data_IF_038962726063
#
_entry.id   IF_038962726063
#
_cell.length_a   1.000
_cell.length_b   1.000
_cell.length_c   1.000
_cell.angle_alpha   90.00
_cell.angle_beta   90.00
_cell.angle_gamma   90.00
#
_symmetry.space_group_name_H-M   'P 1'
#
loop_
_entity.id
_entity.type
_entity.pdbx_description
1 polymer ?
#
# COMPACT_ATOMS: atom_id res chain seq x y z
N UNK A 1 -3.56 -6.37 -1.56
CA UNK A 1 -3.66 -7.16 -0.40
C UNK A 1 -5.17 -8.01 -0.72
N UNK A 2 -6.45 -7.56 -1.36
CA UNK A 2 -7.64 -7.91 -1.60
C UNK A 2 -8.50 -7.67 -2.90
N UNK A 3 -9.60 -8.80 -3.44
CA UNK A 3 -10.54 -8.77 -3.95
C UNK A 3 -11.70 -7.09 -3.22
N UNK A 4 -12.62 -6.48 -3.80
CA UNK A 4 -13.37 -5.80 -3.05
C UNK A 4 -13.94 -6.04 -2.28
N UNK A 5 -13.92 -7.42 -1.67
CA UNK A 5 -14.34 -8.09 -0.01
C UNK A 5 -13.57 -8.39 0.96
N UNK A 6 -12.13 -7.95 0.88
CA UNK A 6 -11.33 -8.39 1.73
C UNK A 6 -10.71 -9.47 2.36
N UNK A 7 -10.59 -10.29 1.30
CA UNK A 7 -10.11 -11.66 1.87
C UNK A 7 -9.18 -12.48 0.68
N UNK A 8 -8.46 -12.75 1.65
CA UNK A 8 -7.17 -13.57 0.58
C UNK A 8 -7.59 -14.47 0.13
N UNK A 9 -8.44 -15.07 0.59
CA UNK A 9 -8.26 -16.50 -0.26
C UNK A 9 -9.10 -16.09 -1.41
N UNK A 10 -10.31 -14.85 -1.29
CA UNK A 10 -10.84 -14.66 -2.62
C UNK A 10 -9.49 -14.12 -4.17
N UNK A 11 -8.55 -13.58 -3.72
CA UNK A 11 -7.44 -13.26 -4.58
C UNK A 11 -7.44 -14.09 -5.32
N UNK A 12 -7.15 -15.36 -4.46
CA UNK A 12 -6.27 -16.24 -5.08
C UNK A 12 -7.46 -17.31 -5.63
N UNK A 13 -8.69 -17.15 -5.34
CA UNK A 13 -9.58 -17.93 -6.11
C UNK A 13 -10.04 -17.69 -7.29
N UNK A 14 -9.87 -16.30 -7.36
CA UNK A 14 -10.44 -15.57 -8.78
C UNK A 14 -9.36 -15.37 -9.89
N UNK A 15 -7.76 -15.81 -9.01
CA UNK A 15 -6.95 -15.42 -10.17
C UNK A 15 -6.54 -13.97 -10.90
N UNK A 16 -7.02 -13.13 -9.91
CA UNK A 16 -6.62 -11.86 -10.33
C UNK A 16 -5.43 -11.06 -10.65
N UNK A 17 -5.96 -10.37 -11.54
CA UNK A 17 -4.38 -9.70 -12.39
C UNK A 17 -3.19 -8.79 -11.38
N UNK A 18 -4.20 -7.59 -10.80
CA UNK A 18 -3.42 -7.38 -9.97
C UNK A 18 -4.35 -7.46 -8.24
N UNK A 19 -3.74 -6.64 -7.15
CA UNK A 19 -3.98 -7.05 -5.65
C UNK A 19 -4.21 -5.43 -5.36
N UNK A 20 -5.14 -5.10 -4.39
CA UNK A 20 -4.96 -3.83 -4.21
C UNK A 20 -5.34 -3.46 -2.39
N UNK A 21 -4.06 -2.97 -1.66
CA UNK A 21 -4.56 -3.41 0.13
C UNK A 21 -4.88 -1.84 0.93
N UNK A 22 -5.61 -1.45 1.70
CA UNK A 22 -5.42 -0.74 1.87
C UNK A 22 -5.68 -0.70 3.90
N UNK A 23 -5.43 0.16 4.66
CA UNK A 23 -5.05 0.06 6.32
C UNK A 23 -6.22 -0.42 6.87
N UNK A 24 -7.21 -0.55 6.41
CA UNK A 24 -8.37 -0.83 7.44
C UNK A 24 -8.32 -2.66 6.97
N UNK A 25 -8.04 -2.78 5.52
CA UNK A 25 -8.03 -4.39 4.81
C UNK A 25 -6.71 -4.90 5.65
N UNK A 26 -5.55 -4.29 5.52
CA UNK A 26 -4.29 -4.91 6.19
C UNK A 26 -4.65 -5.33 7.79
N UNK A 27 -5.53 -4.09 8.59
CA UNK A 27 -5.84 -4.35 9.90
C UNK A 27 -6.51 -5.74 9.77
N UNK A 28 -7.91 -6.00 9.63
CA UNK A 28 -8.64 -6.65 9.46
C UNK A 28 -8.26 -8.27 9.37
N UNK A 29 -6.92 -8.13 8.43
CA UNK A 29 -6.35 -9.51 8.20
C UNK A 29 -5.47 -9.71 9.39
N UNK A 30 -4.57 -8.98 9.18
CA UNK A 30 -3.20 -9.27 10.42
C UNK A 30 -4.34 -9.24 11.79
N UNK A 31 -5.19 -8.70 12.20
CA UNK A 31 -5.99 -9.27 13.02
C UNK A 31 -6.19 -10.62 13.33
N UNK A 32 -6.64 -11.62 12.51
CA UNK A 32 -6.42 -12.90 12.48
C UNK A 32 -5.85 -13.62 13.23
N UNK A 33 -6.00 -14.76 13.63
CA UNK A 33 -5.17 -15.14 14.86
C UNK A 33 -3.59 -16.36 13.77
N UNK A 34 -4.04 -16.61 12.73
CA UNK A 34 -3.48 -17.49 11.93
C UNK A 34 -1.82 -16.37 11.52
N UNK A 35 -2.38 -15.28 11.32
CA UNK A 35 -0.87 -13.77 11.57
C UNK A 35 -0.29 -13.43 12.61
N UNK A 36 -0.37 -13.88 13.81
CA UNK A 36 0.02 -13.79 15.37
C UNK A 36 1.75 -13.93 14.98
N UNK A 37 1.96 -14.72 14.16
CA UNK A 37 3.53 -15.26 14.13
C UNK A 37 4.06 -13.99 13.09
N UNK A 38 3.38 -14.00 11.99
CA UNK A 38 3.58 -12.66 11.23
C UNK A 38 3.89 -11.14 11.86
N UNK A 39 2.91 -10.80 12.02
CA UNK A 39 3.27 -9.25 13.63
C UNK A 39 4.27 -9.84 14.57
N UNK A 40 4.69 -10.71 15.26
CA UNK A 40 5.93 -11.54 16.11
C UNK A 40 7.31 -10.83 15.51
N UNK A 41 7.14 -12.00 13.69
CA UNK A 41 8.22 -11.41 13.21
C UNK A 41 8.36 -9.68 12.94
N UNK A 42 7.49 -9.29 12.52
CA UNK A 42 7.58 -8.09 11.92
C UNK A 42 8.21 -7.00 13.00
N UNK A 43 7.75 -6.75 14.12
CA UNK A 43 7.93 -6.22 15.36
C UNK A 43 9.50 -6.61 15.67
N UNK A 44 10.26 -7.96 15.21
CA UNK A 44 11.56 -8.52 15.55
C UNK A 44 12.28 -7.67 14.28
N UNK A 45 11.80 -7.10 13.12
CA UNK A 45 12.36 -7.13 12.43
C UNK A 45 12.50 -5.29 12.03
N UNK A 46 11.37 -5.00 12.48
CA UNK A 46 11.61 -3.70 12.93
C UNK A 46 12.56 -3.01 14.01
N UNK A 47 12.68 -3.72 15.37
CA UNK A 47 13.89 -2.71 16.29
C UNK A 47 15.21 -4.09 15.26
N UNK A 48 15.34 -4.60 14.65
CA UNK A 48 16.77 -4.78 14.11
C UNK A 48 17.03 -3.62 13.15
N UNK A 49 15.85 -3.30 12.13
CA UNK A 49 16.04 -2.29 11.15
C UNK A 49 15.92 -0.74 11.54
N UNK A 50 15.68 -0.47 12.74
CA UNK A 50 14.94 0.47 13.32
C UNK A 50 16.21 1.79 12.94
N UNK A 51 17.77 1.25 13.04
CA UNK A 51 18.39 1.95 13.02
C UNK A 51 18.88 2.35 11.97
N UNK A 52 18.80 2.00 10.61
CA UNK A 52 18.80 2.07 9.39
C UNK A 52 17.53 2.45 8.46
N UNK A 53 16.53 3.11 9.32
CA UNK A 53 15.60 3.90 9.03
C UNK A 53 15.05 4.46 9.76
N UNK A 54 15.74 5.97 10.24
CA UNK A 54 15.36 7.05 11.15
C UNK A 54 14.09 7.61 10.43
N UNK A 55 13.59 8.10 11.48
CA UNK A 55 11.89 8.84 11.20
C UNK A 55 10.69 8.25 11.60
N UNK A 56 10.75 6.76 11.28
CA UNK A 56 8.85 6.34 12.01
C UNK A 56 9.93 5.86 13.08
N UNK A 57 8.49 5.47 13.98
CA UNK A 57 8.98 4.66 15.24
C UNK A 57 8.65 3.28 15.21
N UNK A 58 9.46 2.53 15.95
CA UNK A 58 9.25 0.76 15.75
C UNK A 58 7.95 0.56 15.72
N UNK A 59 7.17 0.79 16.15
CA UNK A 59 5.31 -0.14 15.67
C UNK A 59 5.04 0.89 14.06
N UNK A 60 5.29 1.83 13.71
CA UNK A 60 5.19 2.17 12.29
C UNK A 60 5.94 1.28 11.47
N UNK A 61 7.25 1.13 11.43
CA UNK A 61 8.14 0.25 10.85
C UNK A 61 7.46 -1.06 10.70
N UNK A 62 7.40 -1.67 12.12
CA UNK A 62 6.45 -2.68 11.99
C UNK A 62 5.03 -2.82 11.33
N UNK A 63 4.50 -2.13 11.58
CA UNK A 63 2.96 -2.01 10.23
C UNK A 63 3.41 -2.32 8.95
N UNK A 64 4.24 -1.18 8.44
CA UNK A 64 4.94 -1.63 7.13
C UNK A 64 5.47 -2.79 6.93
N UNK A 65 6.07 -3.28 7.76
CA UNK A 65 6.92 -4.45 7.35
C UNK A 65 5.67 -5.67 7.36
N UNK A 66 4.81 -5.78 8.34
CA UNK A 66 3.90 -6.72 8.63
C UNK A 66 2.59 -6.64 7.18
N UNK A 67 2.69 -5.29 6.21
CA UNK A 67 1.63 -4.75 5.37
C UNK A 67 2.65 -5.42 4.18
N UNK A 68 4.05 -5.18 4.22
CA UNK A 68 4.43 -6.15 2.88
C UNK A 68 4.90 -7.46 2.97
N UNK A 69 4.86 -7.88 4.36
CA UNK A 69 4.36 -9.19 4.07
C UNK A 69 4.01 -9.77 4.00
N UNK A 70 2.58 -9.51 4.28
CA UNK A 70 1.28 -9.49 3.65
C UNK A 70 1.13 -9.89 2.25
N UNK A 71 1.18 -8.68 1.56
CA UNK A 71 1.54 -8.33 0.10
C UNK A 71 2.61 -9.05 -0.46
N UNK A 72 3.57 -9.60 0.04
CA UNK A 72 4.35 -10.40 -0.85
C UNK A 72 4.13 -12.13 -0.77
N UNK A 73 3.29 -12.68 0.50
CA UNK A 73 2.29 -14.16 0.29
C UNK A 73 1.21 -13.66 -0.34
N UNK A 74 0.53 -12.76 -1.43
CA UNK A 74 -0.40 -12.81 -2.38
C UNK A 74 0.61 -12.68 -3.74
N UNK A 75 1.82 -12.26 -3.66
CA UNK A 75 2.62 -11.91 -4.90
C UNK A 75 2.47 -13.48 -6.36
N UNK A 76 2.75 -14.79 -5.29
CA UNK A 76 3.33 -15.79 -6.19
C UNK A 76 1.60 -16.09 -7.06
N UNK A 77 0.33 -15.66 -6.61
CA UNK A 77 -0.98 -15.92 -6.90
C UNK A 77 -1.54 -15.23 -8.16
N UNK A 78 -1.36 -14.22 -8.10
CA UNK A 78 -1.13 -12.72 -9.13
C UNK A 78 -0.28 -12.67 -10.29
N UNK A 79 -0.51 -12.43 -11.24
CA UNK A 79 0.31 -12.14 -12.42
C UNK A 79 0.65 -10.48 -12.62
N UNK A 80 -0.40 -10.09 -12.04
CA UNK A 80 0.38 -8.30 -12.34
C UNK A 80 0.74 -7.69 -10.82
N UNK A 81 0.40 -6.49 -10.18
CA UNK A 81 1.21 -5.89 -9.00
C UNK A 81 0.04 -6.08 -8.26
N UNK A 82 1.20 -5.86 -7.00
CA UNK A 82 0.65 -5.81 -5.51
C UNK A 82 0.94 -4.33 -4.82
N UNK A 83 -0.19 -3.52 -4.55
CA UNK A 83 -0.09 -2.14 -4.25
C UNK A 83 -0.67 -2.29 -2.84
N UNK A 84 0.96 -1.82 -2.57
CA UNK A 84 0.75 -1.21 -1.40
C UNK A 84 0.26 0.20 -0.75
N UNK A 85 -0.64 0.94 0.25
CA UNK A 85 -0.79 1.90 0.94
C UNK A 85 0.53 2.78 1.55
N UNK A 86 0.34 3.89 1.31
CA UNK A 86 1.33 4.99 2.51
C UNK A 86 0.89 5.22 3.38
N UNK A 87 1.52 5.54 4.37
CA UNK A 87 0.70 6.31 5.82
C UNK A 87 -0.03 7.31 5.35
N UNK A 88 -1.51 6.75 5.71
CA UNK A 88 -2.05 7.97 5.53
C UNK A 88 -1.93 9.40 6.31
N UNK A 89 -1.46 8.99 7.51
CA UNK A 89 -0.89 10.16 8.32
C UNK A 89 -0.36 11.07 7.38
N UNK A 90 0.63 11.23 6.43
CA UNK A 90 1.13 11.57 5.80
C UNK A 90 0.44 11.92 4.45
N UNK A 91 -0.46 12.21 4.54
CA UNK A 91 -1.50 12.00 3.22
C UNK A 91 -1.48 13.91 2.71
N UNK A 92 -1.04 14.74 4.15
CA UNK A 92 -1.19 15.95 3.80
C UNK A 92 0.48 16.68 3.85
N UNK A 93 1.42 15.75 3.24
CA UNK A 93 2.97 16.15 3.06
C UNK A 93 3.76 15.58 2.30
N UNK A 94 3.76 16.00 0.80
CA UNK A 94 4.38 15.64 -0.17
C UNK A 94 5.82 14.89 0.10
N UNK A 95 6.24 15.56 0.88
CA UNK A 95 7.68 14.81 1.53
C UNK A 95 7.72 13.59 2.60
N UNK A 96 6.53 13.53 3.41
CA UNK A 96 6.39 12.59 4.33
C UNK A 96 6.45 11.37 3.53
N UNK A 97 4.83 11.78 2.36
CA UNK A 97 4.55 10.50 1.61
C UNK A 97 5.68 10.53 0.56
N UNK A 98 6.33 11.23 0.05
CA UNK A 98 7.67 10.57 -0.80
C UNK A 98 8.56 10.10 0.33
N UNK A 99 9.58 10.16 0.97
CA UNK A 99 9.88 9.27 1.83
C UNK A 99 9.01 8.09 2.07
N UNK A 100 8.01 7.93 2.98
CA UNK A 100 7.35 6.61 2.91
C UNK A 100 7.05 6.10 2.28
N UNK A 101 7.01 6.48 0.86
CA UNK A 101 7.09 5.49 -0.43
C UNK A 101 8.61 5.10 -0.67
N UNK A 102 9.15 5.18 -0.78
CA UNK A 102 10.59 4.69 -0.77
C UNK A 102 11.27 4.09 -0.08
N UNK A 103 10.54 4.63 1.60
CA UNK A 103 10.70 3.38 2.84
C UNK A 103 10.42 1.93 2.60
N UNK A 104 9.24 2.49 1.65
CA UNK A 104 8.10 0.61 1.43
C UNK A 104 8.92 0.09 0.18
N UNK A 105 9.60 0.87 -0.85
CA UNK A 105 10.18 0.00 -1.69
C UNK A 105 11.23 -0.69 -1.25
N UNK A 106 12.28 0.46 -0.41
CA UNK A 106 13.35 -0.40 -0.08
C UNK A 106 13.19 -1.73 1.21
N UNK A 107 11.95 -1.55 2.13
CA UNK A 107 11.75 -2.69 2.79
C UNK A 107 11.18 -3.74 1.96
N UNK A 108 10.41 -3.38 0.66
CA UNK A 108 10.28 -4.28 0.25
C UNK A 108 11.45 -5.30 -0.62
N UNK A 109 13.11 -4.59 -1.30
CA UNK A 109 13.75 -5.66 -1.50
C UNK A 109 14.29 -5.94 -0.67
N UNK A 110 14.61 -5.68 0.52
CA UNK A 110 14.94 -6.19 2.15
C UNK A 110 14.38 -7.43 2.00
N UNK A 111 13.21 -7.53 2.40
CA UNK A 111 12.30 -8.74 2.74
C UNK A 111 12.49 -9.14 1.21
N UNK A 112 12.38 -9.16 0.20
CA UNK A 112 12.22 -10.34 -1.15
C UNK A 112 13.28 -9.68 -2.36
N UNK A 113 14.75 -10.09 -2.22
CA UNK A 113 15.75 -9.52 -2.87
C UNK A 113 15.20 -9.17 -4.61
N UNK A 114 14.31 -10.11 -4.74
CA UNK A 114 14.41 -10.56 -6.14
C UNK A 114 13.03 -10.02 -6.76
N UNK A 115 12.37 -9.47 -5.46
CA UNK A 115 11.02 -8.86 -6.39
C UNK A 115 11.08 -7.84 -7.10
N UNK A 116 10.31 -8.18 -8.40
CA UNK A 116 10.60 -6.95 -9.61
C UNK A 116 9.79 -5.92 -9.02
N UNK A 117 10.34 -4.39 -8.53
CA UNK A 117 9.76 -3.35 -8.88
C UNK A 117 8.98 -3.09 -9.76
N UNK A 118 8.63 -3.00 -10.83
CA UNK A 118 7.49 -3.38 -11.89
C UNK A 118 6.31 -3.45 -11.29
N UNK A 119 6.33 -4.39 -10.42
CA UNK A 119 4.79 -5.27 -9.91
C UNK A 119 4.79 -4.60 -8.51
N UNK A 120 5.41 -3.77 -8.09
CA UNK A 120 4.88 -2.83 -6.83
C UNK A 120 4.43 -1.66 -6.94
N UNK A 121 3.39 -1.39 -6.85
CA UNK A 121 2.46 -0.17 -6.90
C UNK A 121 2.36 0.63 -5.76
N UNK A 122 2.69 1.97 -5.25
CA UNK A 122 2.36 2.77 -4.55
C UNK A 122 0.85 2.93 -4.56
N UNK A 123 0.16 2.94 -3.50
CA UNK A 123 -1.04 3.61 -3.26
C UNK A 123 -1.43 4.77 -2.37
N UNK A 124 -1.31 6.07 -3.31
CA UNK A 124 -1.25 7.28 -2.11
C UNK A 124 -2.95 8.04 -2.39
N UNK A 125 -3.07 8.45 -1.36
CA UNK A 125 -4.20 9.56 -1.19
C UNK A 125 -4.01 10.82 -2.02
N UNK A 126 -5.43 10.86 -2.81
CA UNK A 126 -5.35 12.21 -4.03
C UNK A 126 -5.65 13.23 -3.55
N UNK A 127 -4.82 13.74 -2.27
CA UNK A 127 -4.68 15.29 -1.90
C UNK A 127 -3.84 15.74 -2.92
N UNK A 128 -3.73 17.23 -2.81
CA UNK A 128 -2.99 17.93 -3.56
C UNK A 128 -1.46 17.29 -3.52
N UNK A 129 -1.01 16.87 -2.06
CA UNK A 129 0.29 16.77 -1.66
C UNK A 129 0.62 15.47 -2.15
N UNK A 130 -0.33 14.65 -1.94
CA UNK A 130 -0.48 13.35 -2.38
C UNK A 130 -0.01 13.23 -3.63
N UNK A 131 -0.61 13.80 -4.69
CA UNK A 131 -0.72 13.98 -6.60
C UNK A 131 0.89 14.31 -6.77
N UNK A 132 1.61 15.40 -6.07
CA UNK A 132 2.54 15.98 -5.93
C UNK A 132 4.02 15.08 -5.46
N UNK A 133 3.37 14.16 -5.05
CA UNK A 133 4.22 12.97 -4.37
C UNK A 133 3.88 11.93 -5.79
N UNK A 134 2.93 11.61 -6.06
CA UNK A 134 2.94 10.37 -7.29
C UNK A 134 3.33 11.55 -8.50
N UNK A 135 4.12 12.58 -8.62
CA UNK A 135 4.43 13.18 -9.93
C UNK A 135 5.48 12.64 -9.77
N UNK A 136 6.68 12.90 -8.69
CA UNK A 136 7.76 12.99 -7.85
C UNK A 136 8.60 11.23 -8.14
N UNK A 137 7.36 10.39 -7.74
CA UNK A 137 7.49 9.40 -7.59
C UNK A 137 7.56 8.02 -9.11
N UNK A 138 6.29 8.77 -9.80
CA UNK A 138 6.18 8.09 -11.37
C UNK A 138 7.85 9.08 -12.40
N UNK A 139 7.71 9.97 -12.19
CA UNK A 139 8.99 10.44 -13.13
C UNK A 139 10.55 9.35 -12.93
N UNK A 140 10.44 9.36 -11.55
CA UNK A 140 11.34 8.18 -10.92
C UNK A 140 11.28 6.88 -11.26
N UNK A 141 10.18 6.57 -11.82
CA UNK A 141 9.65 5.48 -13.02
C UNK A 141 9.52 4.02 -11.13
N UNK A 142 8.81 4.73 -10.88
CA UNK A 142 7.95 4.17 -9.48
C UNK A 142 6.42 4.24 -9.75
N UNK A 143 5.58 3.47 -10.09
CA UNK A 143 4.07 3.08 -10.69
C UNK A 143 3.45 3.27 -9.11
N UNK A 144 2.50 4.13 -9.58
CA UNK A 144 1.74 5.02 -8.46
C UNK A 144 0.87 4.97 -8.81
N UNK A 145 -1.11 4.34 -7.18
CA UNK A 145 -2.07 4.75 -7.82
C UNK A 145 -2.57 5.41 -6.59
N UNK A 146 -3.80 6.57 -7.47
CA UNK A 146 -4.25 7.84 -6.93
C UNK A 146 -5.60 6.86 -6.50
N UNK A 147 -5.39 6.86 -4.56
CA UNK A 147 -6.98 6.68 -3.89
C UNK A 147 -7.51 7.71 -3.21
N UNK A 148 -8.66 7.45 -2.46
CA UNK A 148 -9.61 8.42 -1.75
C UNK A 148 -9.99 9.45 -2.58
N UNK A 149 -10.08 8.97 -3.90
CA UNK A 149 -10.64 9.78 -5.18
C UNK A 149 -12.18 10.14 -5.32
N UNK A 150 -13.02 11.37 -5.53
CA UNK A 150 -13.95 11.16 -4.88
C UNK A 150 -14.87 12.24 -6.19
N UNK A 151 -13.89 13.19 -7.14
CA UNK A 151 -13.89 13.75 -7.87
C UNK A 151 -13.29 13.99 -9.36
N UNK A 152 -14.40 14.47 -10.12
CA UNK A 152 -12.91 14.14 -11.45
C UNK A 152 -12.29 15.10 -11.32
N UNK A 153 -12.21 16.55 -10.74
CA UNK A 153 -10.89 17.22 -10.86
C UNK A 153 -9.66 16.29 -9.70
N UNK A 154 -10.00 15.24 -9.26
CA UNK A 154 -8.95 14.56 -8.69
C UNK A 154 -8.34 13.68 -9.62
N UNK A 155 -9.35 12.97 -10.27
CA UNK A 155 -8.96 12.08 -11.52
C UNK A 155 -8.04 12.58 -12.40
N UNK A 156 -8.55 13.84 -13.15
CA UNK A 156 -8.05 14.59 -14.43
C UNK A 156 -6.29 15.12 -13.30
N UNK A 157 -6.47 15.32 -12.53
CA UNK A 157 -4.84 15.69 -11.48
C UNK A 157 -4.21 14.40 -11.80
N UNK A 158 -4.77 13.35 -10.96
CA UNK A 158 -4.08 11.94 -11.32
C UNK A 158 -3.06 11.51 -12.52
N UNK A 159 -4.39 11.49 -14.19
CA UNK A 159 -3.76 11.78 -14.77
C UNK A 159 -2.81 12.71 -15.56
N UNK A 160 -2.59 13.79 -15.25
CA UNK A 160 -1.72 15.19 -15.27
C UNK A 160 -0.40 14.75 -15.01
N UNK A 161 -0.36 14.10 -13.68
CA UNK A 161 0.60 13.42 -13.17
C UNK A 161 1.59 12.28 -13.41
N UNK A 162 0.65 11.88 -14.31
CA UNK A 162 1.14 10.50 -14.79
C UNK A 162 0.84 8.89 -13.65
N UNK A 163 -0.04 9.09 -12.91
CA UNK A 163 -0.50 8.10 -12.01
C UNK A 163 -0.72 6.62 -12.81
N UNK A 164 0.34 5.94 -12.67
CA UNK A 164 -0.52 4.55 -13.38
C UNK A 164 -1.67 3.95 -13.00
N UNK A 165 -2.17 4.25 -11.97
CA UNK A 165 -3.73 3.42 -11.66
C UNK A 165 -4.36 4.87 -11.08
N UNK A 166 -5.91 4.92 -11.39
CA UNK A 166 -7.07 5.80 -10.22
C UNK A 166 -7.64 4.24 -9.53
N UNK A 167 -8.43 4.37 -8.43
CA UNK A 167 -9.05 4.22 -7.43
C UNK A 167 -10.38 5.43 -7.14
N UNK A 168 -11.29 5.48 -8.17
CA UNK A 168 -12.39 6.23 -7.66
C UNK A 168 -13.44 5.73 -6.67
N UNK A 169 -13.84 6.17 -5.60
CA UNK A 169 -14.83 5.37 -4.91
C UNK A 169 -16.22 5.99 -5.27
N UNK A 170 -16.50 4.76 -5.44
CA UNK A 170 -18.26 4.95 -5.90
C UNK A 170 -19.13 4.87 -5.32
N UNK A 171 -18.54 4.37 -3.71
CA UNK A 171 -19.39 4.41 -2.26
C UNK A 171 -18.85 5.08 -1.33
N UNK A 172 -20.05 5.83 -0.86
CA UNK A 172 -19.64 6.04 0.77
C UNK A 172 -19.31 5.34 1.47
N UNK A 173 -18.33 6.13 2.46
CA UNK A 173 -17.25 5.09 3.35
C UNK A 173 -18.57 4.53 3.99
N UNK A 174 -18.84 4.79 4.49
CA UNK A 174 -20.02 3.95 5.25
C UNK A 174 -21.04 2.50 5.00
N UNK A 175 -20.75 2.50 3.98
CA UNK A 175 -21.16 0.94 3.48
C UNK A 175 -20.09 0.20 3.11
N UNK A 176 -18.86 0.46 4.01
CA UNK A 176 -18.41 -0.61 4.43
C UNK A 176 -17.90 -0.82 5.57
N UNK A 177 -18.88 -0.36 6.81
CA UNK A 177 -18.46 -0.55 8.30
C UNK A 177 -20.37 -0.78 8.67
N UNK A 178 -21.18 -0.51 7.80
CA UNK A 178 -22.92 -0.13 8.18
C UNK A 178 -23.44 -1.94 7.13
N UNK A 179 -23.79 -2.79 7.79
CA UNK A 179 -24.83 -3.61 7.37
C UNK A 179 -25.59 -2.80 6.59
N UNK A 180 -26.09 -3.09 4.99
CA UNK A 180 -27.16 -2.68 4.53
C UNK A 180 -28.45 -3.53 4.97
#
# INVERSE_FOLDING_TARGET
MFSAKGRLSTAIQWMSKDCTSNQAIAFGELSKPEHKNLITASVKEAIELSPKFPGPSVEELAVEIATIKLALKIAPHITGSIHIQTNPYYAYSTTKTFTNAWRIIHLTQHLHPTFPQSRLCLKIPSTWEGLRACALLEASGVRTLATTLFTRTQAALAAEVGCTYVAPYVNQLKVHSEPG
#
